data_IF_575861402181
#
_entry.id   IF_575861402181
#
_cell.length_a   1.000
_cell.length_b   1.000
_cell.length_c   1.000
_cell.angle_alpha   90.00
_cell.angle_beta   90.00
_cell.angle_gamma   90.00
#
_symmetry.space_group_name_H-M   'P 1'
#
loop_
_entity.id
_entity.type
_entity.pdbx_description
1 polymer ?
#
# COMPACT_ATOMS: atom_id res chain seq x y z
N UNK A 1 -2.95 -24.80 26.86
CA UNK A 1 -2.16 -23.09 27.02
C UNK A 1 -0.94 -23.67 25.60
N UNK A 2 -1.14 -22.36 24.81
CA UNK A 2 0.01 -22.36 24.00
C UNK A 2 1.22 -21.54 24.32
N UNK A 3 2.09 -21.55 23.86
CA UNK A 3 3.13 -20.18 24.04
C UNK A 3 3.55 -20.29 22.52
N UNK A 4 3.51 -18.66 22.20
CA UNK A 4 4.38 -17.99 21.13
C UNK A 4 5.44 -17.44 21.26
N UNK A 5 6.65 -17.62 21.02
CA UNK A 5 7.95 -16.62 21.01
C UNK A 5 8.21 -15.65 19.87
N UNK A 6 8.35 -14.58 20.65
CA UNK A 6 8.44 -13.16 19.46
C UNK A 6 9.65 -13.12 18.57
N UNK A 7 9.93 -13.18 16.96
CA UNK A 7 10.87 -13.66 16.48
C UNK A 7 11.73 -11.95 15.95
N UNK A 8 12.40 -11.98 15.01
CA UNK A 8 12.94 -11.03 14.72
C UNK A 8 11.41 -9.74 14.11
N UNK A 9 10.92 -10.93 12.75
CA UNK A 9 9.55 -10.37 12.07
C UNK A 9 8.64 -9.60 12.89
N UNK A 10 8.46 -10.31 13.98
CA UNK A 10 7.10 -10.24 14.87
C UNK A 10 7.77 -8.87 15.78
N UNK A 11 8.45 -8.79 16.20
CA UNK A 11 8.98 -7.72 17.28
C UNK A 11 9.15 -6.08 16.52
N UNK A 12 8.46 -5.18 17.61
CA UNK A 12 8.51 -3.68 17.47
C UNK A 12 6.81 -3.95 16.98
N UNK A 13 5.52 -4.64 16.95
CA UNK A 13 4.74 -4.43 16.52
C UNK A 13 3.95 -4.27 17.56
N UNK A 14 2.44 -4.10 17.49
CA UNK A 14 1.96 -4.09 18.77
C UNK A 14 1.25 -5.53 18.98
N UNK A 15 1.01 -5.90 20.30
CA UNK A 15 0.47 -7.15 20.40
C UNK A 15 -0.97 -7.17 20.00
N UNK A 16 -2.14 -6.04 20.10
CA UNK A 16 -2.98 -6.45 19.36
C UNK A 16 -3.27 -6.78 17.89
N UNK A 17 -2.36 -6.50 16.76
CA UNK A 17 -2.25 -6.80 15.82
C UNK A 17 -0.87 -7.84 15.45
N UNK A 18 -0.46 -7.93 16.05
CA UNK A 18 0.37 -9.64 16.33
C UNK A 18 -0.58 -10.69 16.72
N UNK A 19 -1.21 -10.62 17.47
CA UNK A 19 -2.94 -11.93 18.17
C UNK A 19 -3.48 -11.59 17.21
N UNK A 20 -3.83 -10.75 16.32
CA UNK A 20 -4.69 -10.91 15.23
C UNK A 20 -4.61 -11.45 13.73
N UNK A 21 -2.78 -11.31 13.81
CA UNK A 21 -2.48 -12.53 12.53
C UNK A 21 -2.18 -13.64 12.77
N UNK A 22 -1.95 -13.93 14.29
CA UNK A 22 -1.73 -15.68 14.73
C UNK A 22 -3.30 -16.08 15.08
N UNK A 23 -4.34 -15.20 15.83
CA UNK A 23 -6.35 -15.52 15.75
C UNK A 23 -6.70 -14.93 14.64
N UNK A 24 -6.41 -15.01 13.29
CA UNK A 24 -6.95 -14.63 12.03
C UNK A 24 -8.68 -14.27 12.11
N UNK A 25 -9.42 -15.49 13.10
CA UNK A 25 -10.31 -15.62 12.95
C UNK A 25 -11.13 -15.03 13.98
N UNK A 26 -10.21 -15.10 15.03
CA UNK A 26 -10.67 -13.98 16.44
C UNK A 26 -11.24 -12.13 16.29
N UNK A 27 -12.59 -11.87 16.44
CA UNK A 27 -13.08 -11.07 16.78
C UNK A 27 -12.00 -9.85 17.95
N UNK A 28 -11.55 -8.32 17.23
CA UNK A 28 -10.94 -8.20 18.06
C UNK A 28 -11.48 -7.44 19.54
N UNK A 29 -12.74 -7.49 19.68
CA UNK A 29 -13.44 -7.55 20.76
C UNK A 29 -13.12 -8.54 22.04
N UNK A 30 -13.45 -9.96 21.39
CA UNK A 30 -13.00 -11.09 21.84
C UNK A 30 -11.14 -11.44 22.09
N UNK A 31 -10.29 -10.92 21.60
CA UNK A 31 -9.33 -10.49 21.60
C UNK A 31 -9.04 -9.89 22.98
N UNK A 32 -9.53 -8.70 22.74
CA UNK A 32 -9.11 -7.32 24.22
C UNK A 32 -9.61 -8.28 25.10
N UNK A 33 -11.12 -8.65 25.46
CA UNK A 33 -11.68 -9.13 26.32
C UNK A 33 -10.77 -10.46 26.88
N UNK A 34 -9.68 -11.62 26.40
CA UNK A 34 -9.18 -12.29 26.61
C UNK A 34 -7.76 -11.52 27.51
N UNK A 35 -7.33 -10.30 26.89
CA UNK A 35 -6.12 -9.54 27.72
C UNK A 35 -7.09 -9.08 28.70
N UNK A 36 -8.03 -8.76 28.83
CA UNK A 36 -8.41 -8.01 30.54
C UNK A 36 -8.53 -9.41 31.41
N UNK A 37 -8.98 -10.41 30.92
CA UNK A 37 -8.96 -11.27 31.43
C UNK A 37 -8.08 -12.35 32.08
N UNK A 38 -6.74 -12.12 31.42
CA UNK A 38 -5.81 -12.90 31.46
C UNK A 38 -5.96 -13.90 30.64
N UNK A 39 -6.96 -14.37 29.79
CA UNK A 39 -6.63 -15.38 29.15
C UNK A 39 -5.48 -15.66 27.85
N UNK A 40 -4.53 -14.55 27.87
CA UNK A 40 -3.45 -14.04 27.06
C UNK A 40 -2.83 -13.65 27.50
N UNK A 41 -1.25 -13.10 27.99
CA UNK A 41 -0.56 -12.90 28.70
C UNK A 41 0.91 -12.17 27.70
N UNK A 42 1.42 -11.75 27.99
CA UNK A 42 2.91 -11.29 27.59
C UNK A 42 3.73 -11.64 29.14
N UNK A 43 4.90 -12.83 28.60
CA UNK A 43 5.85 -12.81 29.87
C UNK A 43 5.10 -13.01 31.39
N UNK A 44 4.19 -13.46 31.52
CA UNK A 44 2.88 -13.91 32.71
C UNK A 44 2.27 -12.57 33.12
N UNK A 45 2.64 -11.17 32.30
CA UNK A 45 2.06 -9.82 32.59
C UNK A 45 0.59 -9.63 31.99
N UNK A 46 -0.01 -9.39 32.40
CA UNK A 46 -1.44 -8.99 32.06
C UNK A 46 -0.90 -7.47 30.95
N UNK A 47 -1.67 -7.57 29.82
CA UNK A 47 -1.17 -6.46 28.79
C UNK A 47 -2.61 -6.26 28.24
N UNK A 48 -2.69 -4.84 27.81
CA UNK A 48 -3.82 -3.95 26.87
C UNK A 48 -3.88 -4.17 25.89
N UNK A 49 -2.50 -4.51 24.73
CA UNK A 49 -2.91 -4.93 23.31
C UNK A 49 -2.64 -3.93 23.15
N UNK A 50 -1.97 -2.26 23.34
CA UNK A 50 -1.25 -1.27 22.66
C UNK A 50 0.06 -1.37 23.07
N UNK A 51 0.93 -2.37 23.87
CA UNK A 51 2.25 -2.71 24.18
C UNK A 51 2.83 -3.27 22.48
N UNK A 52 4.01 -2.61 22.01
CA UNK A 52 5.24 -3.29 21.94
C UNK A 52 5.95 -4.60 21.95
N UNK A 53 5.66 -5.43 21.19
CA UNK A 53 5.88 -6.97 21.35
C UNK A 53 7.68 -6.79 21.07
N UNK A 54 8.40 -7.56 21.62
CA UNK A 54 9.82 -7.58 21.66
C UNK A 54 10.49 -9.05 21.59
N UNK A 55 11.50 -8.55 20.24
CA UNK A 55 12.08 -10.33 20.72
C UNK A 55 12.48 -10.88 21.77
N UNK A 56 11.93 -12.36 21.84
CA UNK A 56 12.13 -13.00 22.81
C UNK A 56 11.43 -12.98 23.88
N UNK A 57 10.04 -12.12 23.97
CA UNK A 57 8.92 -12.13 24.24
C UNK A 57 7.88 -13.47 24.60
N UNK A 58 7.30 -13.34 25.47
CA UNK A 58 6.92 -15.08 25.43
C UNK A 58 5.18 -14.75 25.92
N UNK A 59 4.55 -14.92 24.81
CA UNK A 59 2.76 -14.70 24.52
C UNK A 59 2.33 -16.02 24.90
N UNK A 60 1.59 -16.33 25.82
CA UNK A 60 0.69 -17.21 26.65
C UNK A 60 -0.58 -17.35 26.65
N UNK A 61 -1.09 -18.26 25.27
CA UNK A 61 -2.54 -17.88 25.42
C UNK A 61 -3.40 -19.21 25.83
N UNK A 62 -4.12 -18.68 26.98
CA UNK A 62 -4.50 -19.96 27.84
C UNK A 62 -6.06 -20.57 27.50
N UNK A 63 -6.20 -20.87 25.42
CA UNK A 63 -7.44 -21.65 25.76
C UNK A 63 -7.17 -23.11 25.15
N UNK A 64 -8.71 -23.44 25.00
CA UNK A 64 -8.71 -25.14 25.23
C UNK A 64 -8.52 -24.92 23.48
N UNK A 65 -7.71 -26.51 23.01
CA UNK A 65 -7.39 -26.74 21.79
C UNK A 65 -8.54 -26.12 20.44
N UNK A 66 -9.53 -26.82 20.84
CA UNK A 66 -10.53 -26.28 20.16
C UNK A 66 -11.06 -24.79 19.85
N UNK A 67 -10.75 -24.34 20.76
CA UNK A 67 -10.88 -22.60 20.70
C UNK A 67 -9.83 -22.01 19.87
N UNK A 68 -8.60 -22.58 20.44
CA UNK A 68 -7.28 -22.53 19.43
C UNK A 68 -7.84 -22.76 17.98
N UNK A 69 -7.78 -24.04 17.63
CA UNK A 69 -7.91 -24.25 16.36
C UNK A 69 -9.03 -23.60 15.26
N UNK A 70 -10.34 -23.37 15.98
CA UNK A 70 -10.88 -22.09 15.36
C UNK A 70 -10.77 -20.65 14.97
N UNK A 71 -10.00 -20.33 16.30
CA UNK A 71 -9.19 -19.00 15.93
C UNK A 71 -8.08 -19.11 14.74
N UNK A 72 -7.13 -19.88 15.00
CA UNK A 72 -5.97 -20.36 14.27
C UNK A 72 -6.60 -20.02 12.36
N UNK A 73 -5.57 -20.14 12.02
CA UNK A 73 -5.54 -20.33 10.21
C UNK A 73 -5.92 -21.63 10.20
N UNK A 74 -6.15 -22.72 9.40
CA UNK A 74 -5.75 -24.08 8.96
C UNK A 74 -4.50 -24.49 8.59
N UNK A 75 -3.60 -25.17 9.26
CA UNK A 75 -2.39 -25.40 8.63
C UNK A 75 -2.68 -26.32 7.05
N UNK A 76 -3.46 -26.90 6.73
CA UNK A 76 -3.68 -26.90 5.42
C UNK A 76 -4.02 -26.12 4.57
N UNK A 77 -4.78 -25.13 5.14
CA UNK A 77 -5.10 -24.09 4.26
C UNK A 77 -3.93 -23.17 3.84
N UNK A 78 -2.90 -23.38 4.79
CA UNK A 78 -1.55 -22.13 4.83
C UNK A 78 -0.76 -22.95 3.96
N UNK A 79 -0.56 -24.38 3.81
CA UNK A 79 -0.01 -24.89 3.31
C UNK A 79 -0.38 -24.79 1.70
N UNK A 80 -1.37 -24.96 1.28
CA UNK A 80 -2.03 -24.85 0.03
C UNK A 80 -1.55 -23.86 -0.63
N UNK A 81 -1.88 -22.64 0.23
CA UNK A 81 -1.45 -21.27 -0.07
C UNK A 81 -0.11 -21.15 -0.67
N UNK A 82 0.69 -21.12 0.59
CA UNK A 82 2.36 -21.71 0.23
C UNK A 82 2.61 -22.17 -1.04
N UNK A 83 2.15 -23.52 -1.15
CA UNK A 83 2.61 -24.36 -2.41
C UNK A 83 2.32 -23.50 -3.91
N UNK A 84 0.89 -23.39 -4.19
CA UNK A 84 0.57 -22.37 -4.83
C UNK A 84 1.41 -20.92 -4.94
N UNK A 85 1.79 -20.11 -4.23
CA UNK A 85 2.70 -19.11 -4.66
C UNK A 85 3.79 -19.32 -4.52
N UNK A 86 4.38 -20.67 -4.35
CA UNK A 86 5.50 -20.82 -4.77
C UNK A 86 5.73 -21.36 -6.20
N UNK A 87 4.61 -22.16 -6.67
CA UNK A 87 4.67 -22.34 -7.83
C UNK A 87 4.51 -21.11 -9.10
N UNK A 88 4.48 -19.97 -8.46
CA UNK A 88 4.36 -18.73 -9.33
C UNK A 88 5.49 -18.45 -9.77
N UNK A 89 5.28 -17.95 -11.50
CA UNK A 89 6.57 -17.43 -11.98
C UNK A 89 6.79 -15.74 -11.87
N UNK A 90 7.53 -15.41 -12.29
CA UNK A 90 7.70 -14.09 -11.74
C UNK A 90 7.22 -13.31 -13.02
N UNK A 91 6.82 -13.63 -13.86
CA UNK A 91 6.04 -13.61 -15.01
C UNK A 91 6.49 -11.67 -15.81
N UNK A 92 7.37 -11.79 -16.06
CA UNK A 92 7.93 -10.64 -16.36
C UNK A 92 8.72 -9.57 -14.98
N UNK A 93 8.41 -9.39 -13.86
CA UNK A 93 8.70 -8.52 -13.05
C UNK A 93 10.32 -9.14 -12.75
N UNK A 94 10.80 -8.14 -12.50
CA UNK A 94 12.92 -7.91 -12.72
C UNK A 94 12.83 -7.74 -11.24
N UNK A 95 13.79 -8.33 -10.58
CA UNK A 95 14.56 -7.46 -8.89
C UNK A 95 15.23 -6.84 -9.37
N UNK A 96 15.42 -5.36 -8.83
CA UNK A 96 16.12 -4.24 -9.23
C UNK A 96 17.51 -4.18 -8.18
N UNK A 97 16.41 -4.58 -7.34
CA UNK A 97 17.78 -4.20 -5.53
C UNK A 97 17.00 -5.15 -4.72
N UNK A 98 17.77 -5.86 -3.47
CA UNK A 98 17.76 -6.66 -2.95
C UNK A 98 18.71 -7.09 -2.11
N UNK A 99 17.89 -6.43 -0.49
CA UNK A 99 18.90 -6.93 1.00
C UNK A 99 17.68 -7.77 2.06
N UNK A 100 18.12 -7.53 2.96
CA UNK A 100 17.97 -8.78 4.08
C UNK A 100 16.17 -8.02 4.57
N UNK A 101 16.27 -6.52 4.36
CA UNK A 101 14.91 -5.79 4.99
C UNK A 101 13.87 -5.47 3.81
N UNK A 102 14.20 -5.15 2.33
CA UNK A 102 13.68 -4.93 1.50
C UNK A 102 13.89 -5.42 0.15
N UNK A 103 12.85 -5.02 -0.86
CA UNK A 103 13.06 -5.43 -2.16
C UNK A 103 12.39 -4.44 -2.97
N UNK A 104 13.45 -4.18 -3.94
CA UNK A 104 12.71 -3.43 -5.18
C UNK A 104 12.63 -4.10 -6.36
N UNK A 105 11.03 -4.10 -6.75
CA UNK A 105 11.27 -4.80 -8.37
C UNK A 105 10.76 -3.74 -9.36
N UNK A 106 10.65 -4.33 -10.78
CA UNK A 106 10.54 -3.51 -11.61
C UNK A 106 9.07 -4.05 -12.27
N UNK A 107 7.76 -3.38 -11.91
CA UNK A 107 6.61 -4.25 -12.68
C UNK A 107 6.68 -3.75 -13.81
N UNK A 108 5.77 -4.97 -14.42
CA UNK A 108 5.61 -5.11 -16.31
C UNK A 108 4.51 -4.37 -16.43
N UNK A 109 4.01 -4.09 -17.49
CA UNK A 109 3.02 -2.77 -17.73
C UNK A 109 1.54 -4.47 -17.64
N UNK A 110 0.45 -4.16 -17.58
CA UNK A 110 -0.70 -4.50 -17.88
C UNK A 110 -0.69 -6.03 -15.87
N UNK A 111 -0.14 -5.41 -15.61
CA UNK A 111 -0.06 -6.17 -14.37
C UNK A 111 -0.41 -5.68 -12.94
N UNK A 112 -1.43 -5.92 -11.91
CA UNK A 112 -1.81 -5.22 -10.81
C UNK A 112 -0.97 -5.50 -9.49
N UNK A 113 -0.53 -4.24 -8.68
CA UNK A 113 0.29 -4.08 -8.01
C UNK A 113 -0.05 -5.32 -6.72
N UNK A 114 -1.62 -4.75 -6.03
CA UNK A 114 -1.88 -6.12 -5.20
C UNK A 114 -3.29 -6.35 -5.97
N UNK A 115 -3.77 -7.56 -5.23
CA UNK A 115 -4.69 -7.84 -5.58
C UNK A 115 -6.35 -7.12 -5.68
N UNK A 116 -6.85 -7.29 -6.77
CA UNK A 116 -8.25 -6.47 -6.67
C UNK A 116 -9.39 -7.02 -6.47
N UNK A 117 -9.14 -8.44 -6.69
CA UNK A 117 -10.35 -9.80 -6.49
C UNK A 117 -9.58 -10.98 -5.65
N UNK A 118 -10.21 -11.58 -4.86
CA UNK A 118 -9.62 -13.12 -3.90
C UNK A 118 -8.79 -13.54 -4.82
N UNK A 119 -9.55 -13.87 -6.06
CA UNK A 119 -8.89 -14.89 -7.67
C UNK A 119 -7.62 -13.95 -8.28
N UNK A 120 -7.44 -13.03 -8.40
CA UNK A 120 -6.55 -12.13 -8.76
C UNK A 120 -4.92 -12.64 -8.68
N UNK A 121 -4.18 -12.50 -8.83
CA UNK A 121 -2.50 -12.54 -9.42
C UNK A 121 -2.04 -11.14 -9.47
N UNK A 122 -1.37 -10.82 -8.49
CA UNK A 122 -0.58 -9.70 -8.53
C UNK A 122 0.87 -9.52 -8.51
N UNK A 123 1.69 -8.16 -8.63
CA UNK A 123 3.02 -8.48 -8.42
C UNK A 123 3.25 -8.79 -6.90
N UNK A 124 2.35 -8.59 -6.01
CA UNK A 124 2.68 -8.68 -4.65
C UNK A 124 2.93 -10.03 -4.49
N UNK A 125 2.00 -11.15 -5.30
CA UNK A 125 1.47 -12.75 -5.41
C UNK A 125 2.92 -13.04 -6.04
N UNK A 126 3.61 -12.89 -6.67
CA UNK A 126 4.56 -13.08 -7.77
C UNK A 126 5.58 -12.80 -7.12
N UNK A 127 5.86 -11.62 -6.22
CA UNK A 127 7.23 -11.38 -5.66
C UNK A 127 7.14 -12.41 -4.21
N UNK A 128 6.30 -12.68 -3.44
CA UNK A 128 5.88 -13.74 -2.82
C UNK A 128 6.19 -15.01 -3.08
N UNK A 129 5.93 -15.47 -4.19
CA UNK A 129 6.79 -16.71 -4.69
C UNK A 129 8.21 -16.80 -5.04
N UNK A 130 8.48 -15.35 -5.89
CA UNK A 130 10.14 -15.35 -5.53
C UNK A 130 10.91 -15.41 -3.96
N UNK A 131 9.99 -14.46 -2.78
CA UNK A 131 11.16 -15.14 -1.91
C UNK A 131 10.43 -16.56 -1.43
N UNK A 132 9.68 -17.25 -1.53
CA UNK A 132 9.95 -18.16 -1.23
C UNK A 132 10.50 -19.27 -1.42
N UNK A 133 10.80 -19.35 -2.94
CA UNK A 133 11.88 -19.89 -3.80
C UNK A 133 13.33 -19.49 -3.55
N UNK A 134 13.58 -18.49 -3.50
CA UNK A 134 14.72 -18.11 -2.97
C UNK A 134 14.74 -18.77 -1.47
N UNK A 135 14.63 -19.34 -0.89
CA UNK A 135 14.63 -19.55 0.71
C UNK A 135 14.46 -18.14 1.67
N UNK A 136 14.27 -17.09 1.68
CA UNK A 136 14.06 -15.98 2.00
C UNK A 136 12.55 -15.35 2.85
N UNK A 137 11.53 -16.50 2.57
CA UNK A 137 10.57 -16.39 3.74
C UNK A 137 10.04 -18.03 3.10
N UNK A 138 10.35 -18.44 4.71
CA UNK A 138 9.73 -19.64 4.73
C UNK A 138 8.18 -19.66 5.52
N UNK A 139 7.98 -21.05 5.63
CA UNK A 139 6.68 -20.68 5.68
C UNK A 139 5.78 -20.95 7.40
N UNK A 140 7.05 -21.08 8.13
CA UNK A 140 6.70 -20.62 9.64
C UNK A 140 6.34 -19.75 9.60
N UNK A 141 7.33 -18.82 8.97
CA UNK A 141 7.46 -17.07 8.93
C UNK A 141 5.82 -16.61 8.31
N UNK A 142 5.52 -17.34 7.12
CA UNK A 142 4.05 -16.67 6.80
C UNK A 142 2.86 -17.21 7.64
N UNK A 143 2.62 -16.95 8.68
CA UNK A 143 2.07 -17.27 9.80
C UNK A 143 1.79 -15.80 10.47
N UNK A 144 3.26 -15.10 10.64
CA UNK A 144 2.96 -14.14 11.51
C UNK A 144 3.37 -13.16 10.90
N UNK A 145 4.23 -13.14 9.79
CA UNK A 145 5.09 -11.69 9.06
C UNK A 145 4.77 -12.41 7.41
N UNK A 146 3.74 -11.48 6.79
CA UNK A 146 3.73 -11.68 5.19
C UNK A 146 4.16 -10.57 4.69
N UNK A 147 5.67 -10.20 3.67
CA UNK A 147 5.79 -9.51 3.04
C UNK A 147 5.11 -9.26 1.91
N UNK A 148 4.82 -7.57 2.17
CA UNK A 148 4.26 -6.75 1.18
C UNK A 148 4.48 -5.56 0.02
N UNK A 149 4.11 -5.40 -1.18
CA UNK A 149 4.43 -3.60 -1.76
C UNK A 149 3.92 -3.01 -0.90
N UNK A 150 4.97 -1.81 -0.54
CA UNK A 150 4.26 -0.73 0.43
C UNK A 150 4.15 0.58 -0.65
N UNK A 151 4.42 0.42 -1.33
CA UNK A 151 3.78 1.13 -2.65
C UNK A 151 2.51 1.01 -3.80
N UNK A 152 2.16 1.32 -4.60
CA UNK A 152 1.18 0.80 -5.76
C UNK A 152 1.15 1.67 -6.77
N UNK A 153 1.16 0.81 -8.23
CA UNK A 153 1.27 1.75 -9.67
C UNK A 153 0.05 0.75 -10.45
N UNK A 154 -0.32 1.89 -11.16
CA UNK A 154 -1.81 0.73 -11.58
C UNK A 154 -1.22 0.00 -12.62
N UNK A 155 -2.29 -0.94 -13.07
CA UNK A 155 -2.18 -2.08 -14.05
C UNK A 155 -1.23 -1.40 -15.01
N UNK A 156 -1.42 -0.41 -15.81
CA UNK A 156 -0.94 0.01 -17.24
C UNK A 156 -0.01 0.83 -16.72
N UNK A 157 0.99 1.46 -15.83
CA UNK A 157 2.21 1.82 -15.28
C UNK A 157 2.78 0.51 -14.85
N UNK A 158 4.45 0.71 -15.49
CA UNK A 158 5.61 0.17 -15.67
C UNK A 158 6.24 0.69 -14.12
N UNK A 159 7.46 0.42 -13.84
CA UNK A 159 8.02 0.57 -13.05
C UNK A 159 8.59 -0.34 -11.25
N UNK A 160 8.81 0.73 -10.59
CA UNK A 160 9.44 0.72 -9.40
C UNK A 160 8.39 -0.09 -8.11
N UNK A 161 8.35 -1.00 -7.55
CA UNK A 161 7.90 -1.56 -6.47
C UNK A 161 8.45 -1.62 -5.23
N UNK A 162 8.36 -1.09 -4.38
CA UNK A 162 8.74 -1.09 -3.19
C UNK A 162 8.31 -2.32 -2.25
N UNK A 163 8.90 -3.16 -1.84
CA UNK A 163 8.49 -4.32 -1.20
C UNK A 163 9.19 -4.30 0.91
N UNK A 164 8.46 -4.40 2.03
CA UNK A 164 9.13 -5.13 2.99
C UNK A 164 9.66 -6.56 3.32
N UNK A 165 10.71 -7.07 2.74
CA UNK A 165 10.96 -8.27 3.17
C UNK A 165 10.63 -8.74 4.30
N UNK A 166 11.31 -7.65 5.83
CA UNK A 166 10.63 -7.76 7.31
C UNK A 166 10.12 -7.26 7.55
N UNK A 167 9.45 -7.12 9.10
CA UNK A 167 8.71 -6.00 9.58
C UNK A 167 9.17 -4.68 9.45
N UNK A 168 10.55 -4.68 10.06
CA UNK A 168 11.30 -3.55 10.21
C UNK A 168 11.59 -2.92 8.46
N UNK A 169 11.33 -3.68 7.76
CA UNK A 169 11.80 -3.03 6.49
C UNK A 169 10.60 -2.21 5.90
N UNK A 170 9.26 -3.23 5.72
CA UNK A 170 8.04 -2.95 5.99
C UNK A 170 7.26 -1.55 6.37
N UNK A 171 8.07 -1.43 7.73
CA UNK A 171 7.60 -0.18 8.54
C UNK A 171 8.90 1.26 8.13
N UNK A 172 9.74 0.90 7.72
CA UNK A 172 10.37 1.63 7.59
C UNK A 172 10.30 2.24 5.84
N UNK A 173 9.70 1.56 4.84
CA UNK A 173 9.62 1.85 3.56
C UNK A 173 8.02 2.81 3.67
N UNK A 174 7.15 2.42 4.73
CA UNK A 174 5.72 3.14 4.69
C UNK A 174 6.37 4.33 5.67
N UNK A 175 7.16 4.46 6.30
CA UNK A 175 7.34 5.80 7.33
C UNK A 175 7.97 6.78 5.74
N UNK A 176 8.89 6.10 5.72
CA UNK A 176 9.25 7.00 4.21
C UNK A 176 8.79 7.32 3.28
N UNK A 177 7.60 6.46 2.84
CA UNK A 177 6.48 7.04 1.81
C UNK A 177 5.31 7.65 2.15
N UNK A 178 5.15 7.85 3.96
CA UNK A 178 4.37 8.92 4.26
C UNK A 178 4.80 10.20 4.52
N UNK A 179 6.38 9.88 5.04
CA UNK A 179 7.10 11.63 5.27
C UNK A 179 7.37 12.09 3.83
N UNK A 180 6.98 11.19 3.22
CA UNK A 180 7.78 11.94 1.48
C UNK A 180 8.96 11.74 1.22
N UNK A 181 9.92 11.49 1.90
CA UNK A 181 11.42 11.51 2.62
C UNK A 181 11.62 10.48 0.81
N UNK A 182 11.21 9.43 0.23
CA UNK A 182 11.15 9.12 -0.88
C UNK A 182 10.68 10.05 -2.02
N UNK A 183 11.25 10.66 -2.63
CA UNK A 183 10.13 11.06 -3.99
C UNK A 183 10.27 10.28 -5.21
N UNK A 184 9.33 10.41 -5.90
CA UNK A 184 8.69 9.62 -6.96
C UNK A 184 8.55 10.45 -8.41
N UNK A 185 9.43 9.82 -9.27
CA UNK A 185 9.57 10.51 -10.27
C UNK A 185 9.23 9.63 -11.36
N UNK A 186 8.15 10.01 -12.41
CA UNK A 186 7.38 9.36 -13.57
C UNK A 186 8.17 9.97 -14.86
N UNK A 187 7.74 9.21 -15.94
CA UNK A 187 7.89 9.68 -17.25
C UNK A 187 6.47 9.19 -18.06
N UNK A 188 5.97 10.35 -18.82
CA UNK A 188 4.69 10.17 -19.41
C UNK A 188 4.90 10.79 -20.84
N UNK A 189 4.77 10.21 -22.15
CA UNK A 189 4.06 10.98 -22.77
C UNK A 189 2.92 11.27 -22.88
N UNK A 190 2.62 12.94 -23.49
CA UNK A 190 1.26 13.74 -23.52
C UNK A 190 0.89 14.58 -24.62
N UNK A 191 -0.27 14.14 -24.89
CA UNK A 191 -0.60 15.22 -26.46
C UNK A 191 -0.72 16.59 -25.90
N UNK A 192 -0.29 17.17 -27.26
CA UNK A 192 0.25 18.45 -27.34
C UNK A 192 1.69 18.65 -27.00
N UNK A 193 2.08 19.94 -27.15
CA UNK A 193 3.14 20.93 -26.83
C UNK A 193 2.87 21.60 -25.52
N UNK A 194 3.84 21.12 -24.83
CA UNK A 194 3.95 21.44 -23.13
C UNK A 194 5.30 22.22 -22.95
N UNK A 195 5.25 23.62 -23.37
CA UNK A 195 6.27 24.22 -23.55
C UNK A 195 7.17 24.63 -21.86
N UNK A 196 6.78 24.94 -20.80
CA UNK A 196 6.92 25.02 -19.42
C UNK A 196 6.67 24.38 -18.58
N UNK A 197 7.71 24.18 -17.48
CA UNK A 197 7.58 23.38 -16.32
C UNK A 197 6.34 24.03 -15.02
N UNK A 198 5.76 23.06 -14.30
CA UNK A 198 4.54 23.85 -13.94
C UNK A 198 4.66 22.96 -12.34
N UNK A 199 3.46 23.08 -11.20
CA UNK A 199 3.43 22.96 -10.43
C UNK A 199 2.11 22.83 -10.25
N UNK A 200 1.43 21.98 -10.19
CA UNK A 200 -0.12 21.65 -10.24
C UNK A 200 -0.52 21.26 -9.07
N UNK A 201 -1.40 22.05 -8.38
CA UNK A 201 -2.06 21.83 -6.74
C UNK A 201 -3.69 21.56 -6.63
N UNK A 202 -4.31 21.14 -6.34
CA UNK A 202 -5.50 20.70 -6.32
C UNK A 202 -6.61 19.78 -5.21
N UNK A 203 -7.75 19.41 -5.80
CA UNK A 203 -8.27 18.75 -4.78
C UNK A 203 -8.91 17.48 -5.32
N UNK A 204 -8.54 16.37 -4.95
CA UNK A 204 -9.02 15.12 -6.29
C UNK A 204 -10.31 14.18 -5.12
N UNK A 205 -11.44 13.84 -5.90
CA UNK A 205 -12.65 13.62 -5.23
C UNK A 205 -12.59 11.76 -6.56
N UNK A 206 -12.59 10.83 -5.47
CA UNK A 206 -12.95 9.78 -6.24
C UNK A 206 -14.36 9.61 -6.52
N UNK A 207 -15.03 9.37 -7.41
CA UNK A 207 -16.29 8.35 -7.62
C UNK A 207 -15.99 7.01 -7.67
N UNK A 208 -16.65 6.23 -6.42
CA UNK A 208 -16.54 5.15 -5.87
C UNK A 208 -17.14 3.87 -6.73
N UNK A 209 -18.08 4.23 -7.88
CA UNK A 209 -19.53 3.94 -8.38
C UNK A 209 -18.11 3.54 -10.36
N UNK A 210 -17.58 4.26 -10.74
CA UNK A 210 -16.80 4.37 -11.96
C UNK A 210 -15.27 3.85 -11.78
N UNK A 211 -14.91 4.43 -10.66
CA UNK A 211 -13.50 4.52 -10.24
C UNK A 211 -12.86 5.54 -10.95
N UNK A 212 -13.74 6.44 -11.44
CA UNK A 212 -12.69 7.67 -11.94
C UNK A 212 -12.33 8.78 -10.79
N UNK A 213 -11.25 9.75 -11.07
CA UNK A 213 -11.14 10.58 -9.98
C UNK A 213 -11.40 11.98 -10.87
N UNK A 214 -12.20 13.28 -10.26
CA UNK A 214 -12.21 14.10 -10.47
C UNK A 214 -11.35 15.30 -9.67
N UNK A 215 -10.95 16.08 -10.84
CA UNK A 215 -9.98 17.17 -9.97
C UNK A 215 -10.87 18.48 -9.72
N UNK A 216 -11.13 18.74 -8.58
CA UNK A 216 -12.07 20.03 -8.33
C UNK A 216 -10.86 21.68 -7.80
N UNK A 217 -11.28 21.79 -9.33
CA UNK A 217 -10.71 23.68 -9.43
C UNK A 217 -11.35 24.54 -8.19
N UNK A 218 -10.16 24.79 -7.43
CA UNK A 218 -10.29 25.96 -6.29
C UNK A 218 -10.22 26.84 -6.94
N UNK A 219 -10.79 28.13 -6.98
CA UNK A 219 -10.21 29.27 -7.74
C UNK A 219 -9.27 29.90 -6.18
N UNK A 220 -8.33 29.78 -6.35
CA UNK A 220 -7.33 29.99 -5.46
C UNK A 220 -6.91 31.56 -4.89
N UNK A 221 -8.14 31.91 -6.08
CA UNK A 221 -7.52 33.57 -6.33
C UNK A 221 -7.96 34.49 -4.46
N UNK A 222 -8.99 33.57 -3.75
CA UNK A 222 -8.59 34.16 -2.58
C UNK A 222 -8.55 33.46 -1.12
N UNK A 223 -7.64 33.89 -0.62
CA UNK A 223 -7.47 32.90 0.38
C UNK A 223 -8.67 32.78 1.47
N UNK A 224 -8.78 31.39 1.86
CA UNK A 224 -9.24 31.04 2.69
C UNK A 224 -10.44 31.94 3.99
N UNK A 225 -9.69 33.02 4.17
CA UNK A 225 -9.74 33.99 5.16
C UNK A 225 -10.79 34.57 4.68
N UNK A 226 -11.15 35.40 3.42
CA UNK A 226 -11.58 36.18 2.92
C UNK A 226 -13.13 35.53 2.61
N UNK A 227 -13.24 34.38 2.74
CA UNK A 227 -14.75 33.86 2.58
C UNK A 227 -15.67 34.38 3.19
N UNK A 228 -17.14 34.69 2.61
CA UNK A 228 -18.28 34.40 3.57
C UNK A 228 -18.78 33.14 3.82
N UNK A 229 -20.01 33.53 5.25
CA UNK A 229 -20.19 31.77 6.47
C UNK A 229 -20.14 30.80 5.16
N UNK A 230 -21.63 31.67 4.77
CA UNK A 230 -22.26 30.40 3.33
C UNK A 230 -21.01 29.77 2.49
N UNK A 231 -20.12 30.50 1.73
CA UNK A 231 -19.15 30.29 0.73
C UNK A 231 -18.24 29.15 1.48
N UNK A 232 -17.47 29.48 2.60
CA UNK A 232 -16.72 28.43 3.68
C UNK A 232 -17.63 26.80 3.92
N UNK A 233 -19.02 26.98 4.13
CA UNK A 233 -19.41 25.77 4.25
C UNK A 233 -20.02 25.41 3.29
N UNK A 234 -20.00 25.80 1.85
CA UNK A 234 -20.42 25.78 0.31
C UNK A 234 -19.01 24.75 0.00
N UNK A 235 -18.08 25.26 0.40
CA UNK A 235 -16.37 25.04 0.13
C UNK A 235 -16.11 23.38 0.83
N UNK A 236 -16.48 23.45 2.33
CA UNK A 236 -16.09 22.63 3.40
C UNK A 236 -16.88 21.18 2.38
N UNK A 237 -18.67 21.39 2.48
CA UNK A 237 -19.05 20.30 1.48
C UNK A 237 -18.60 19.82 0.77
N UNK A 238 -18.08 20.95 -0.52
CA UNK A 238 -17.20 20.63 -1.74
C UNK A 238 -16.33 19.52 -1.52
N UNK A 239 -15.28 19.66 -0.40
CA UNK A 239 -14.32 19.29 -0.07
C UNK A 239 -14.09 17.58 1.20
N UNK A 240 -15.53 17.14 1.50
CA UNK A 240 -16.27 16.48 2.42
C UNK A 240 -15.10 15.26 2.41
N UNK A 241 -14.66 14.64 0.30
CA UNK A 241 -14.53 13.72 0.61
C UNK A 241 -13.44 13.77 -0.31
N UNK A 242 -13.14 15.01 -0.21
CA UNK A 242 -11.76 15.08 -1.35
C UNK A 242 -10.17 15.63 -0.62
N UNK A 243 -9.95 14.90 -1.21
CA UNK A 243 -8.07 14.74 -1.11
C UNK A 243 -7.37 15.74 -1.97
N UNK A 244 -6.20 16.57 -0.91
CA UNK A 244 -5.22 17.43 -1.41
C UNK A 244 -4.29 16.88 -2.15
N UNK A 245 -3.66 17.35 -3.67
CA UNK A 245 -2.98 16.80 -4.56
C UNK A 245 -1.81 17.88 -5.04
N UNK A 246 -0.88 17.04 -4.94
CA UNK A 246 0.63 17.61 -5.68
C UNK A 246 0.99 17.00 -6.91
N UNK A 247 1.68 17.49 -7.51
CA UNK A 247 2.27 17.24 -8.74
C UNK A 247 3.16 17.85 -9.67
N UNK A 248 4.35 17.75 -9.56
CA UNK A 248 5.36 19.01 -10.82
C UNK A 248 5.73 17.88 -11.70
N UNK A 249 6.08 18.97 -12.76
CA UNK A 249 6.11 18.37 -14.09
C UNK A 249 7.35 19.08 -14.76
N UNK A 250 8.32 18.96 -15.72
CA UNK A 250 9.04 19.20 -16.86
C UNK A 250 9.15 18.69 -17.88
N UNK A 251 9.04 19.60 -18.93
CA UNK A 251 8.82 18.86 -20.48
C UNK A 251 10.36 18.67 -20.83
N UNK A 252 10.88 17.15 -21.28
CA UNK A 252 11.68 16.38 -21.64
C UNK A 252 12.21 17.03 -23.05
N UNK A 253 10.94 16.86 -23.48
CA UNK A 253 11.43 16.57 -25.17
C UNK A 253 9.97 16.21 -26.12
N UNK A 254 10.08 16.97 -26.78
CA UNK A 254 8.34 17.15 -27.62
C UNK A 254 8.95 16.64 -29.11
N UNK A 255 7.83 16.27 -29.82
CA UNK A 255 8.04 15.69 -31.44
C UNK A 255 6.46 15.32 -31.64
N UNK A 256 6.82 15.70 -32.99
CA UNK A 256 4.88 15.08 -33.70
C UNK A 256 3.92 15.22 -32.88
N UNK A 257 3.74 16.42 -31.72
CA UNK A 257 2.22 16.65 -31.46
C UNK A 257 2.86 16.36 -30.05
N UNK A 258 3.41 15.30 -29.50
CA UNK A 258 3.51 14.74 -28.19
C UNK A 258 4.82 15.20 -27.25
N UNK A 259 4.47 15.47 -26.36
CA UNK A 259 5.27 15.87 -25.53
C UNK A 259 6.16 14.75 -23.98
N UNK A 260 6.87 14.63 -24.18
CA UNK A 260 7.63 13.48 -22.74
C UNK A 260 8.01 14.85 -21.64
N UNK A 261 7.12 13.64 -20.54
CA UNK A 261 7.22 15.02 -19.24
C UNK A 261 8.21 14.04 -18.31
N UNK A 262 8.69 14.76 -17.14
CA UNK A 262 9.29 14.13 -16.33
C UNK A 262 8.63 14.43 -15.08
N UNK A 263 7.74 13.46 -13.97
CA UNK A 263 7.02 13.93 -13.37
C UNK A 263 7.14 13.54 -12.08
N UNK A 264 7.44 14.97 -11.23
CA UNK A 264 7.80 14.37 -9.74
C UNK A 264 6.42 14.20 -8.76
N UNK A 265 5.73 13.23 -8.36
CA UNK A 265 4.90 12.88 -7.42
C UNK A 265 4.97 12.93 -6.36
N UNK A 266 4.53 14.00 -5.68
CA UNK A 266 4.45 15.11 -4.43
C UNK A 266 3.39 13.94 -3.69
N UNK A 267 2.35 13.90 -4.16
CA UNK A 267 1.61 13.11 -3.14
C UNK A 267 0.97 12.15 -4.27
N UNK A 268 0.44 10.94 -3.50
CA UNK A 268 0.04 9.56 -3.98
C UNK A 268 -1.51 9.47 -4.63
N UNK A 269 -2.78 9.79 -4.87
CA UNK A 269 -3.76 9.53 -4.96
C UNK A 269 -3.87 8.40 -6.02
N UNK A 270 -5.07 8.19 -6.49
CA UNK A 270 -5.27 7.02 -7.47
C UNK A 270 -5.26 7.80 -8.81
N UNK A 271 -4.73 7.48 -9.04
CA UNK A 271 -5.02 7.87 -11.05
C UNK A 271 -4.52 9.69 -10.61
N UNK A 272 -3.83 10.16 -10.47
CA UNK A 272 -3.14 11.34 -9.50
C UNK A 272 -2.71 12.17 -11.43
N UNK A 273 -1.63 11.55 -11.43
CA UNK A 273 -0.73 12.05 -12.67
C UNK A 273 -2.09 12.36 -13.90
N UNK A 274 -2.56 10.90 -13.71
CA UNK A 274 -3.18 11.19 -15.13
C UNK A 274 -4.66 11.87 -14.86
N UNK A 275 -5.13 12.34 -13.98
CA UNK A 275 -6.22 13.17 -14.22
C UNK A 275 -5.58 14.83 -13.94
N UNK A 276 -4.63 15.04 -12.97
CA UNK A 276 -4.15 16.25 -13.39
C UNK A 276 -3.74 16.95 -15.04
N UNK A 277 -3.41 16.09 -15.28
CA UNK A 277 -2.72 15.99 -16.95
C UNK A 277 -3.88 16.09 -17.85
N UNK A 278 -4.63 15.62 -17.45
CA UNK A 278 -5.44 15.29 -18.13
C UNK A 278 -6.68 16.97 -17.96
N UNK A 279 -6.73 17.54 -17.03
CA UNK A 279 -7.40 18.83 -16.60
C UNK A 279 -6.87 19.94 -16.76
N UNK A 280 -5.17 19.68 -17.58
CA UNK A 280 -4.78 21.52 -18.03
C UNK A 280 -4.49 20.53 -19.30
N UNK A 281 -5.42 19.56 -20.64
CA UNK A 281 -5.33 19.40 -21.72
C UNK A 281 -4.65 18.53 -22.31
N UNK A 282 -3.61 18.32 -21.30
CA UNK A 282 -2.60 17.07 -22.29
C UNK A 282 -2.65 15.85 -21.27
N UNK A 283 -3.80 15.09 -21.68
CA UNK A 283 -3.72 13.78 -21.36
C UNK A 283 -2.81 12.45 -21.94
N UNK A 284 -2.77 12.17 -20.93
CA UNK A 284 -1.61 11.06 -21.04
C UNK A 284 -2.18 9.94 -22.86
N UNK A 285 -1.23 9.74 -23.55
CA UNK A 285 -1.50 9.22 -24.85
C UNK A 285 -1.52 7.76 -24.62
N UNK A 286 -2.97 6.98 -25.19
CA UNK A 286 -3.43 5.83 -24.76
C UNK A 286 -4.10 5.44 -23.24
N UNK A 287 -4.18 6.76 -22.98
CA UNK A 287 -5.18 6.40 -21.46
C UNK A 287 -6.63 6.59 -21.57
N UNK A 288 -7.04 4.95 -21.73
CA UNK A 288 -8.65 5.38 -22.23
C UNK A 288 -9.41 5.75 -21.21
N UNK A 289 -8.95 6.36 -20.35
CA UNK A 289 -10.11 6.55 -18.94
C UNK A 289 -9.53 8.25 -18.84
N UNK A 290 -9.42 8.75 -19.38
CA UNK A 290 -8.99 10.38 -19.25
C UNK A 290 -8.12 10.97 -20.11
N UNK A 291 -7.95 10.18 -21.30
CA UNK A 291 -7.55 10.76 -22.55
C UNK A 291 -8.88 10.72 -23.42
N UNK A 292 -8.82 11.26 -24.18
CA UNK A 292 -10.24 11.71 -25.59
C UNK A 292 -9.78 10.39 -26.28
N UNK A 293 -10.71 9.62 -27.10
CA UNK A 293 -10.37 8.84 -27.99
C UNK A 293 -9.73 9.30 -29.54
#
# INVERSE_FOLDING_TARGET
>A
MREFIIGPNEAGQRLDKYLKKILPNASSGFLYKMLRKKNITCNKAKMTGREQVKKGDKIQVFFSEETLQKFMQDPEVLKVEYELLKGLPMKGIQVVYEDEDILVANKPYNMLSQKAKENDFSANEYLLGYLIRSGSLEREDFTSFRPSVCNRLDRNTTGLLLMGKSLKGSQMLSQALKERTIRKFYRALVVGEVKESAHLSGYLRKDERTNKVKILSIDTGMASDDLQEGERAALHQKLEDASYIETAYEPVAYRNGVTELEIHLITGRTHQIRAHLASIGHPIIGDMKYGDE
#
